data_IF_166591905008
#
_entry.id   IF_166591905008
#
_cell.length_a   1.000
_cell.length_b   1.000
_cell.length_c   1.000
_cell.angle_alpha   90.00
_cell.angle_beta   90.00
_cell.angle_gamma   90.00
#
_symmetry.space_group_name_H-M   'P 1'
#
loop_
_entity.id
_entity.type
_entity.pdbx_description
1 polymer ?
#
# COMPACT_ATOMS: atom_id res chain seq x y z
N UNK A 1 2.97 -7.51 13.89
CA UNK A 1 2.30 -6.69 12.43
C UNK A 1 4.02 -6.32 11.92
N UNK A 2 3.47 -6.69 10.77
CA UNK A 2 5.17 -6.09 10.32
C UNK A 2 4.39 -5.01 9.65
N UNK A 3 5.55 -4.02 9.10
CA UNK A 3 5.34 -2.65 8.37
C UNK A 3 4.98 -3.02 6.55
N UNK A 4 4.11 -2.36 6.01
CA UNK A 4 3.34 -2.44 4.39
C UNK A 4 4.16 -1.89 3.82
N UNK A 5 4.37 -2.53 2.43
CA UNK A 5 4.08 -1.00 1.73
C UNK A 5 3.66 0.27 1.78
N UNK A 6 2.83 0.17 1.91
CA UNK A 6 1.73 1.02 2.18
C UNK A 6 2.05 1.96 3.24
N UNK A 7 2.01 1.61 4.11
CA UNK A 7 2.74 2.58 5.53
C UNK A 7 4.22 3.20 5.37
N UNK A 8 4.70 2.55 4.36
CA UNK A 8 6.25 3.02 3.87
C UNK A 8 5.32 4.72 3.12
N UNK A 9 4.83 4.18 1.89
CA UNK A 9 4.66 5.07 1.36
C UNK A 9 3.62 6.65 1.83
N UNK A 10 2.84 6.08 2.63
CA UNK A 10 0.76 6.51 3.36
C UNK A 10 1.95 7.26 4.20
N UNK A 11 2.72 7.07 5.32
CA UNK A 11 2.97 8.10 6.29
C UNK A 11 4.30 9.00 6.21
N UNK A 12 4.26 10.17 5.37
CA UNK A 12 4.65 10.55 4.61
C UNK A 12 4.95 11.95 6.24
N UNK A 13 5.99 12.66 5.76
CA UNK A 13 6.15 13.88 6.94
C UNK A 13 4.40 14.79 7.25
N UNK A 14 4.16 14.79 5.95
CA UNK A 14 2.80 15.78 5.96
C UNK A 14 1.61 15.29 6.63
N UNK A 15 1.97 13.96 6.38
CA UNK A 15 0.60 12.95 6.93
C UNK A 15 0.60 12.89 8.33
N UNK A 16 1.96 12.52 8.81
CA UNK A 16 2.31 12.72 10.07
C UNK A 16 2.07 14.07 11.03
N UNK A 17 1.91 14.76 10.84
CA UNK A 17 1.65 16.13 11.16
C UNK A 17 0.15 16.24 11.66
N UNK A 18 -0.78 15.82 10.82
CA UNK A 18 -1.95 15.66 10.23
C UNK A 18 -2.50 14.94 11.05
N UNK A 19 -1.97 13.34 11.48
CA UNK A 19 -2.59 12.45 12.56
C UNK A 19 -2.25 13.11 13.75
N UNK A 20 -0.99 13.80 14.16
CA UNK A 20 -0.88 14.20 15.37
C UNK A 20 -1.58 15.47 16.05
N UNK A 21 -2.86 16.57 14.70
CA UNK A 21 -3.46 16.99 15.15
C UNK A 21 -4.77 16.71 15.46
N UNK A 22 -4.74 15.57 14.62
CA UNK A 22 -5.97 14.64 14.85
C UNK A 22 -6.19 14.12 16.03
N UNK A 23 -5.28 13.77 16.54
CA UNK A 23 -4.76 12.52 17.73
C UNK A 23 -4.86 11.06 17.45
N UNK A 24 -4.71 10.61 16.19
CA UNK A 24 -4.77 9.36 15.55
C UNK A 24 -2.98 8.80 15.38
N UNK A 25 -2.48 9.55 15.65
CA UNK A 25 -0.67 9.16 15.59
C UNK A 25 0.22 8.28 16.14
N UNK A 26 -0.76 8.04 17.83
CA UNK A 26 -0.58 6.92 18.61
C UNK A 26 -0.86 5.78 18.40
N UNK A 27 -1.50 5.19 17.63
CA UNK A 27 -2.40 4.23 16.84
C UNK A 27 -1.83 3.93 15.91
N UNK A 28 -1.50 4.73 14.83
CA UNK A 28 -0.51 4.60 13.30
C UNK A 28 1.02 4.53 13.44
N UNK A 29 1.55 4.94 15.01
CA UNK A 29 2.91 5.16 15.23
C UNK A 29 3.77 2.88 15.61
N UNK A 30 2.51 2.57 15.78
CA UNK A 30 2.98 1.11 15.89
C UNK A 30 3.11 0.22 14.51
N UNK A 31 2.31 0.43 13.89
CA UNK A 31 2.61 -0.08 12.25
C UNK A 31 3.30 0.58 11.53
N UNK A 32 3.62 1.80 12.15
CA UNK A 32 4.90 2.21 11.32
C UNK A 32 6.62 1.34 12.08
N UNK A 33 6.41 1.47 12.98
CA UNK A 33 7.65 1.11 13.89
C UNK A 33 8.14 -0.90 13.65
N UNK A 34 7.10 -0.91 13.02
CA UNK A 34 7.17 -2.62 12.38
C UNK A 34 8.03 -3.11 11.64
N UNK A 35 8.82 -3.97 11.35
CA UNK A 35 9.85 -4.45 10.30
C UNK A 35 9.01 -4.64 8.92
N UNK A 36 9.68 -4.64 8.30
CA UNK A 36 9.25 -4.47 6.90
C UNK A 36 8.68 -5.66 6.20
N UNK A 37 7.62 -5.76 6.09
CA UNK A 37 7.02 -6.72 5.16
C UNK A 37 7.58 -7.29 3.95
N UNK A 38 8.19 -8.76 3.57
CA UNK A 38 8.89 -8.99 2.09
C UNK A 38 7.21 -9.15 1.28
N UNK A 39 7.14 -8.40 0.05
CA UNK A 39 5.84 -8.02 -0.79
C UNK A 39 5.62 -9.25 -1.60
N UNK A 40 4.66 -10.66 -0.78
CA UNK A 40 4.48 -11.85 -1.07
C UNK A 40 3.11 -11.67 -1.43
N UNK A 41 2.62 -11.99 -2.69
CA UNK A 41 0.77 -12.33 -2.97
C UNK A 41 0.68 -13.56 -1.96
N UNK A 42 -0.33 -13.18 -0.75
CA UNK A 42 -1.33 -13.88 0.07
C UNK A 42 -2.15 -14.63 -0.78
N UNK A 43 -2.88 -16.12 -0.02
CA UNK A 43 -3.50 -16.88 -0.37
C UNK A 43 -4.61 -15.76 -1.27
N UNK A 44 -5.06 -14.77 -0.47
CA UNK A 44 -6.45 -14.11 -1.56
C UNK A 44 -5.85 -13.24 -2.81
N UNK A 45 -4.44 -12.91 -2.61
CA UNK A 45 -4.33 -12.63 -3.86
C UNK A 45 -3.90 -13.24 -5.08
N UNK A 46 -3.57 -14.89 -4.56
CA UNK A 46 -3.06 -15.75 -5.21
C UNK A 46 -4.46 -16.21 -5.93
N UNK A 47 -5.49 -16.69 -4.91
CA UNK A 47 -6.68 -17.14 -5.95
C UNK A 47 -7.27 -15.92 -6.68
N UNK A 48 -7.32 -15.31 -6.43
CA UNK A 48 -8.22 -14.12 -7.41
C UNK A 48 -7.12 -13.89 -8.69
N UNK A 49 -5.81 -13.95 -8.88
CA UNK A 49 -5.18 -13.95 -9.87
C UNK A 49 -5.52 -15.43 -10.89
N UNK A 50 -5.59 -16.54 -9.88
CA UNK A 50 -5.68 -17.48 -11.11
C UNK A 50 -7.64 -17.78 -11.28
N UNK A 51 -8.39 -17.07 -10.95
CA UNK A 51 -9.39 -17.52 -11.29
C UNK A 51 -9.86 -15.76 -12.43
N UNK A 52 -8.76 -15.44 -12.90
CA UNK A 52 -8.42 -14.76 -14.00
C UNK A 52 -8.08 -15.20 -15.43
N UNK A 53 -9.08 -15.09 -16.76
CA UNK A 53 -8.32 -15.82 -18.00
C UNK A 53 -8.40 -14.46 -19.10
N UNK A 54 -8.44 -13.22 -18.08
CA UNK A 54 -8.45 -11.95 -18.96
C UNK A 54 -7.66 -10.67 -18.10
N UNK A 55 -7.02 -9.64 -18.30
CA UNK A 55 -6.82 -8.53 -17.48
C UNK A 55 -6.96 -7.22 -18.41
N UNK A 56 -7.00 -5.92 -17.81
CA UNK A 56 -6.97 -5.00 -18.59
C UNK A 56 -5.81 -3.92 -18.36
N UNK A 57 -4.96 -3.74 -19.56
CA UNK A 57 -4.27 -3.11 -20.30
C UNK A 57 -4.79 -1.35 -20.48
N UNK A 58 -3.62 -0.89 -19.79
CA UNK A 58 -4.17 0.75 -20.05
C UNK A 58 -2.24 1.43 -20.35
N UNK A 59 -2.41 1.22 -22.38
CA UNK A 59 -1.65 2.03 -22.94
C UNK A 59 -1.74 3.08 -23.28
N UNK A 60 -0.77 4.17 -23.78
CA UNK A 60 -0.83 5.16 -24.88
C UNK A 60 -0.25 4.71 -26.40
N UNK A 61 -0.63 5.31 -27.24
CA UNK A 61 -0.07 5.75 -28.60
C UNK A 61 1.14 6.53 -28.71
N UNK A 62 1.96 6.77 -29.54
CA UNK A 62 2.86 7.40 -29.81
C UNK A 62 2.57 8.99 -29.66
N UNK A 63 1.15 9.78 -29.95
CA UNK A 63 0.62 10.80 -30.26
C UNK A 63 -0.17 11.05 -29.07
N UNK A 64 -0.54 9.59 -27.74
CA UNK A 64 -0.73 10.32 -26.41
C UNK A 64 -2.33 10.41 -26.71
N UNK A 65 -2.76 9.48 -27.23
CA UNK A 65 -4.18 8.89 -27.49
C UNK A 65 -3.82 7.59 -28.00
#
# INVERSE_FOLDING_TARGET
MSRSMFAELAFTDAVRGVQEKMGSRGFYAKEEGAPAEEARFGEAETAFIHARDSFYMATVSETGW
#
